data_IF_937089263416
#
_entry.id   IF_937089263416
#
_cell.length_a   1.000
_cell.length_b   1.000
_cell.length_c   1.000
_cell.angle_alpha   90.00
_cell.angle_beta   90.00
_cell.angle_gamma   90.00
#
_symmetry.space_group_name_H-M   'P 1'
#
loop_
_entity.id
_entity.type
_entity.pdbx_description
1 polymer ?
#
# COMPACT_ATOMS: atom_id res chain seq x y z
N UNK A 1 10.11 6.57 -27.69
CA UNK A 1 9.78 6.41 -26.42
C UNK A 1 11.39 6.58 -25.75
N UNK A 2 11.52 7.92 -25.17
CA UNK A 2 12.65 8.45 -24.80
C UNK A 2 13.72 7.47 -24.32
N UNK A 3 14.93 7.84 -24.93
CA UNK A 3 15.86 6.39 -24.42
C UNK A 3 16.93 6.99 -23.42
N UNK A 4 16.93 8.26 -23.23
CA UNK A 4 17.04 9.31 -22.49
C UNK A 4 16.79 8.68 -20.73
N UNK A 5 14.94 8.36 -21.01
CA UNK A 5 14.96 8.21 -19.75
C UNK A 5 15.22 6.48 -18.83
N UNK A 6 15.15 5.84 -19.93
CA UNK A 6 15.90 4.98 -19.70
C UNK A 6 16.18 4.68 -18.17
N UNK A 7 17.87 5.13 -18.48
CA UNK A 7 18.69 5.08 -17.20
C UNK A 7 18.20 5.50 -15.89
N UNK A 8 17.55 6.78 -15.68
CA UNK A 8 16.30 7.45 -14.93
C UNK A 8 15.98 6.54 -14.32
N UNK A 9 15.00 5.72 -14.72
CA UNK A 9 13.76 4.94 -14.58
C UNK A 9 14.61 3.86 -13.79
N UNK A 10 15.78 2.86 -14.39
CA UNK A 10 16.81 2.23 -13.83
C UNK A 10 17.01 2.26 -12.33
N UNK A 11 17.63 3.65 -12.49
CA UNK A 11 18.02 4.11 -11.25
C UNK A 11 16.66 4.46 -10.09
N UNK A 12 16.47 5.07 -10.25
CA UNK A 12 14.64 5.37 -9.74
C UNK A 12 14.42 3.99 -9.23
N UNK A 13 14.08 3.13 -10.01
CA UNK A 13 13.90 1.30 -9.30
C UNK A 13 14.57 0.63 -8.22
N UNK A 14 15.85 0.89 -8.55
CA UNK A 14 16.92 0.58 -7.81
C UNK A 14 17.03 1.51 -6.14
N UNK A 15 16.89 2.45 -5.94
CA UNK A 15 16.53 3.53 -5.95
C UNK A 15 15.56 2.82 -4.24
N UNK A 16 14.15 2.46 -5.39
CA UNK A 16 12.69 2.14 -4.54
C UNK A 16 13.24 0.66 -3.68
N UNK A 17 14.08 -0.18 -4.17
CA UNK A 17 14.39 -1.70 -4.44
C UNK A 17 15.21 -1.29 -3.07
N UNK A 18 16.29 -0.49 -2.61
CA UNK A 18 16.88 -0.36 -1.37
C UNK A 18 16.37 0.49 -0.13
N UNK A 19 15.27 1.35 -0.53
CA UNK A 19 14.98 1.95 0.66
C UNK A 19 13.29 1.19 1.07
N UNK A 20 12.32 1.02 0.04
CA UNK A 20 11.40 0.15 0.53
C UNK A 20 11.84 -1.33 1.03
N UNK A 21 12.91 -1.96 1.14
CA UNK A 21 13.96 -3.50 2.14
C UNK A 21 14.38 -2.73 2.76
N UNK A 22 14.39 -1.89 3.30
CA UNK A 22 15.09 -0.94 4.42
C UNK A 22 13.74 -1.08 5.60
N UNK A 23 12.38 -0.38 4.95
CA UNK A 23 11.24 -0.27 5.51
C UNK A 23 10.52 -1.27 6.08
N UNK A 24 10.46 -2.18 4.61
CA UNK A 24 9.27 -3.53 4.84
C UNK A 24 10.11 -4.58 5.58
N UNK A 25 11.53 -4.45 6.26
CA UNK A 25 11.75 -5.14 7.06
C UNK A 25 10.85 -4.66 8.79
N UNK A 26 10.70 -3.67 8.61
CA UNK A 26 10.55 -2.78 10.20
C UNK A 26 8.71 -3.56 9.81
N UNK A 27 8.69 -4.15 11.19
CA UNK A 27 7.27 -4.62 11.26
C UNK A 27 6.08 -3.23 11.74
N UNK A 28 4.55 -3.41 11.19
CA UNK A 28 3.38 -2.56 11.59
C UNK A 28 3.84 -1.24 10.68
N UNK A 29 4.91 -0.94 10.04
CA UNK A 29 4.76 0.10 8.76
C UNK A 29 3.33 -0.12 7.60
N UNK A 30 2.54 0.82 7.59
CA UNK A 30 1.64 1.20 6.44
C UNK A 30 1.72 1.25 5.42
N UNK A 31 1.38 0.43 4.73
CA UNK A 31 1.78 0.68 3.12
C UNK A 31 1.65 2.26 2.65
N UNK A 32 0.23 2.90 3.49
CA UNK A 32 0.13 4.21 2.93
C UNK A 32 0.70 5.19 3.59
N UNK A 33 1.08 4.96 4.60
CA UNK A 33 1.96 5.97 5.36
C UNK A 33 3.37 6.41 5.20
N UNK A 34 3.90 5.40 4.62
CA UNK A 34 5.22 4.98 3.77
C UNK A 34 5.64 5.22 1.98
N UNK A 35 4.61 4.77 1.38
CA UNK A 35 4.93 5.36 -0.33
C UNK A 35 4.48 6.79 -0.84
N UNK A 36 2.77 7.41 0.12
CA UNK A 36 2.31 8.54 -0.15
C UNK A 36 3.26 9.50 -0.20
N UNK A 37 4.08 9.62 1.04
CA UNK A 37 5.13 10.61 1.21
C UNK A 37 6.25 11.08 0.25
N UNK A 38 7.00 9.82 0.24
CA UNK A 38 8.18 9.70 -0.93
C UNK A 38 7.66 10.28 -2.41
N UNK A 39 5.97 9.42 -2.78
CA UNK A 39 5.66 9.53 -4.15
C UNK A 39 5.57 10.90 -4.16
N UNK A 40 4.88 11.67 -3.02
CA UNK A 40 4.37 12.79 -3.08
C UNK A 40 5.69 14.02 -3.36
N UNK A 41 6.60 14.00 -2.61
CA UNK A 41 8.60 14.41 -2.98
C UNK A 41 8.27 14.35 -4.14
N UNK A 42 8.62 13.41 -4.67
CA UNK A 42 9.21 13.31 -5.99
C UNK A 42 8.21 13.56 -7.11
N UNK A 43 6.68 13.71 -7.04
CA UNK A 43 5.98 14.62 -8.08
C UNK A 43 6.10 16.19 -7.85
N UNK A 44 6.49 16.27 -6.85
CA UNK A 44 6.79 18.19 -6.29
C UNK A 44 8.04 18.65 -6.79
N UNK A 45 8.78 17.66 -6.94
CA UNK A 45 10.38 17.81 -6.68
C UNK A 45 10.30 17.95 -8.78
N UNK A 46 9.63 17.75 -9.38
CA UNK A 46 9.20 18.06 -10.49
C UNK A 46 9.98 16.80 -11.51
N UNK A 47 10.45 15.44 -10.73
CA UNK A 47 10.57 14.11 -11.30
C UNK A 47 10.15 13.31 -12.85
N UNK A 48 10.31 13.59 -13.62
CA UNK A 48 9.63 13.20 -15.07
C UNK A 48 8.62 12.08 -14.54
N UNK A 49 7.56 12.02 -14.84
CA UNK A 49 6.33 11.41 -15.10
C UNK A 49 6.25 9.67 -15.12
N UNK A 50 7.25 9.39 -16.08
CA UNK A 50 7.30 7.90 -16.21
C UNK A 50 8.23 7.19 -15.05
N UNK A 51 9.64 8.13 -14.74
CA UNK A 51 10.72 7.91 -13.86
C UNK A 51 9.88 7.58 -12.20
N UNK A 52 8.63 8.70 -12.02
CA UNK A 52 7.87 8.57 -11.00
C UNK A 52 6.85 6.96 -10.95
N UNK A 53 6.81 6.75 -12.26
CA UNK A 53 5.76 5.25 -12.24
C UNK A 53 6.81 4.41 -11.50
N UNK A 54 7.54 4.34 -12.40
CA UNK A 54 8.40 3.04 -12.45
C UNK A 54 9.09 3.21 -11.15
N UNK A 55 9.39 4.17 -10.32
CA UNK A 55 9.83 4.04 -9.08
C UNK A 55 8.84 3.44 -7.98
N UNK A 56 7.56 3.88 -7.99
CA UNK A 56 6.23 3.75 -7.86
C UNK A 56 5.80 2.13 -8.04
N UNK A 57 6.30 1.60 -8.53
CA UNK A 57 6.02 0.25 -9.02
C UNK A 57 7.03 -0.88 -8.19
N UNK A 58 8.39 0.18 -8.56
CA UNK A 58 9.25 -1.27 -7.61
C UNK A 58 8.91 -0.62 -6.24
N UNK A 59 8.81 0.40 -5.82
CA UNK A 59 8.70 0.77 -4.43
C UNK A 59 7.42 -0.34 -3.17
N UNK A 60 6.12 -1.14 -4.49
CA UNK A 60 5.04 -1.44 -4.20
C UNK A 60 5.37 -2.67 -3.93
N UNK A 61 5.85 -3.53 -5.11
CA UNK A 61 6.96 -4.90 -5.59
C UNK A 61 7.75 -5.18 -4.37
N UNK A 62 8.56 -4.21 -4.02
CA UNK A 62 9.28 -4.64 -2.86
C UNK A 62 8.97 -4.57 -1.31
N UNK A 63 8.16 -3.42 -1.25
CA UNK A 63 7.46 -3.61 0.05
C UNK A 63 6.90 -4.49 0.82
N UNK A 64 5.52 -5.05 -0.26
CA UNK A 64 4.88 -5.91 -0.24
C UNK A 64 5.28 -7.00 0.00
N UNK A 65 6.50 -7.42 -0.51
CA UNK A 65 7.12 -8.45 -0.61
C UNK A 65 8.72 -8.65 0.50
N UNK A 66 8.74 -7.87 0.78
CA UNK A 66 9.79 -7.69 2.24
C UNK A 66 8.89 -7.27 3.30
N UNK A 67 7.74 -7.21 3.49
CA UNK A 67 6.68 -6.40 4.58
C UNK A 67 6.09 -8.48 4.96
N UNK A 68 6.17 -8.78 4.03
CA UNK A 68 6.25 -10.49 4.53
C UNK A 68 7.30 -11.54 5.02
N UNK A 69 8.22 -10.59 5.38
CA UNK A 69 9.28 -11.36 6.17
C UNK A 69 9.44 -11.77 7.40
N UNK A 70 9.14 -10.10 8.21
CA UNK A 70 8.59 -10.23 9.80
C UNK A 70 7.36 -11.03 10.16
N UNK A 71 6.79 -11.29 9.38
CA UNK A 71 5.58 -12.25 9.11
C UNK A 71 5.47 -13.31 9.48
N UNK A 72 6.70 -13.80 9.12
CA UNK A 72 7.14 -15.79 8.63
C UNK A 72 8.04 -16.02 9.80
N UNK A 73 8.91 -14.57 10.17
CA UNK A 73 10.23 -14.91 10.79
C UNK A 73 9.69 -14.88 12.57
N UNK A 74 8.69 -13.72 12.76
CA UNK A 74 8.57 -13.33 13.94
C UNK A 74 6.90 -13.63 14.21
N UNK A 75 5.95 -13.40 13.14
CA UNK A 75 4.65 -13.63 13.37
C UNK A 75 4.14 -12.24 13.88
N UNK A 76 4.88 -11.10 13.23
CA UNK A 76 4.43 -9.76 13.97
C UNK A 76 4.22 -9.28 12.44
N UNK A 77 2.78 -8.83 11.90
CA UNK A 77 2.67 -8.36 10.48
C UNK A 77 3.98 -7.36 10.13
N UNK A 78 4.08 -7.23 9.14
CA UNK A 78 5.07 -6.11 8.69
C UNK A 78 4.30 -5.22 7.83
N UNK A 79 3.51 -5.52 7.38
CA UNK A 79 2.52 -4.69 6.52
C UNK A 79 0.67 -5.00 6.70
N UNK A 80 -0.38 -3.89 6.44
CA UNK A 80 -1.83 -4.23 6.92
C UNK A 80 -1.68 -5.46 5.46
N UNK A 81 -1.30 -5.52 4.62
CA UNK A 81 -1.54 -6.98 3.32
C UNK A 81 -0.82 -8.10 4.36
N UNK A 82 -0.05 -7.93 4.91
CA UNK A 82 0.60 -9.25 5.28
C UNK A 82 0.18 -9.77 6.90
N UNK A 83 -0.96 -8.97 7.56
CA UNK A 83 -1.74 -9.27 8.74
C UNK A 83 -2.79 -10.74 8.43
N UNK A 84 -3.49 -10.88 7.27
CA UNK A 84 -4.23 -12.28 7.04
C UNK A 84 -3.23 -13.40 7.46
N UNK A 85 -1.90 -13.30 6.90
CA UNK A 85 -1.16 -14.39 6.69
C UNK A 85 -0.57 -14.96 8.13
N UNK A 86 -0.55 -14.30 9.56
CA UNK A 86 -0.05 -14.17 10.63
C UNK A 86 -0.28 -16.00 10.82
N UNK A 87 -1.65 -16.52 11.26
CA UNK A 87 -2.05 -17.71 11.53
C UNK A 87 -1.57 -18.82 10.95
N UNK A 88 -0.88 -18.88 9.76
CA UNK A 88 -0.08 -19.40 8.85
C UNK A 88 0.78 -19.86 9.00
N UNK A 89 1.18 -18.18 9.14
CA UNK A 89 3.00 -18.12 9.35
C UNK A 89 3.62 -18.84 10.50
N UNK A 90 2.93 -18.55 11.66
CA UNK A 90 2.83 -19.53 12.39
C UNK A 90 2.70 -20.70 13.06
N UNK A 91 1.69 -21.30 12.39
CA UNK A 91 1.51 -22.46 12.26
C UNK A 91 2.83 -23.24 11.77
N UNK A 92 3.48 -22.61 10.69
CA UNK A 92 4.58 -23.02 9.66
C UNK A 92 5.59 -23.17 10.53
N UNK A 93 5.61 -21.85 11.14
CA UNK A 93 6.96 -21.82 12.21
C UNK A 93 6.89 -22.80 13.42
N UNK A 94 6.11 -23.14 13.97
CA UNK A 94 6.39 -24.04 15.02
C UNK A 94 6.37 -25.33 14.59
N UNK A 95 6.54 -25.57 13.08
CA UNK A 95 6.92 -27.20 12.34
C UNK A 95 8.02 -26.87 11.73
N UNK A 96 9.03 -25.96 11.82
CA UNK A 96 10.23 -25.50 11.99
C UNK A 96 10.52 -25.12 10.09
N UNK A 97 9.21 -25.04 9.61
CA UNK A 97 9.30 -24.41 8.31
C UNK A 97 9.10 -22.65 7.86
N UNK A 98 9.78 -22.18 8.76
CA UNK A 98 9.38 -20.61 8.38
C UNK A 98 10.52 -20.04 7.59
N UNK A 99 11.62 -20.47 6.82
CA UNK A 99 12.25 -20.49 5.73
C UNK A 99 11.73 -20.78 4.33
N UNK A 100 11.38 -21.89 4.82
CA UNK A 100 10.19 -22.31 3.44
C UNK A 100 9.07 -21.36 3.28
N UNK A 101 8.75 -21.13 4.45
CA UNK A 101 7.60 -20.11 4.39
C UNK A 101 7.52 -18.79 3.77
N UNK A 102 8.95 -18.16 3.91
CA UNK A 102 9.56 -16.65 3.38
C UNK A 102 9.53 -17.30 1.66
N UNK A 103 9.99 -18.48 1.31
CA UNK A 103 10.46 -18.49 -0.30
C UNK A 103 9.58 -18.94 -0.56
N UNK A 104 8.22 -19.71 -0.53
CA UNK A 104 6.58 -19.81 -0.65
C UNK A 104 6.31 -18.68 -1.03
N UNK A 105 5.79 -17.37 0.20
CA UNK A 105 5.09 -16.45 0.27
C UNK A 105 6.23 -15.35 -1.07
N UNK A 106 7.17 -15.42 -0.83
CA UNK A 106 8.32 -15.24 -2.72
C UNK A 106 7.82 -15.49 -3.53
N UNK A 107 7.86 -16.68 -3.60
CA UNK A 107 7.67 -17.15 -4.77
C UNK A 107 5.87 -16.92 -5.71
N UNK A 108 5.02 -16.75 -4.27
CA UNK A 108 3.73 -16.52 -4.72
C UNK A 108 3.69 -14.97 -5.12
N UNK A 109 4.47 -14.08 -4.93
CA UNK A 109 4.58 -12.49 -5.00
C UNK A 109 4.72 -12.96 -6.79
N UNK A 110 5.69 -12.87 -6.76
CA UNK A 110 6.63 -13.34 -8.52
C UNK A 110 5.23 -14.03 -9.30
N UNK A 111 4.75 -15.38 -8.61
CA UNK A 111 3.47 -15.46 -9.64
C UNK A 111 1.77 -14.67 -9.54
N UNK A 112 1.51 -13.61 -8.43
CA UNK A 112 1.10 -12.93 -8.38
C UNK A 112 1.26 -11.52 -9.07
N UNK A 113 2.54 -11.23 -9.38
CA UNK A 113 2.98 -10.16 -10.12
C UNK A 113 2.85 -10.36 -11.82
N UNK A 114 2.94 -11.83 -11.82
CA UNK A 114 3.25 -12.64 -13.20
C UNK A 114 1.65 -12.26 -13.94
N UNK A 115 0.94 -12.88 -12.77
CA UNK A 115 -0.67 -13.19 -13.32
C UNK A 115 -1.03 -11.81 -13.57
N UNK A 116 -0.93 -10.90 -12.52
CA UNK A 116 -1.65 -9.67 -12.43
C UNK A 116 -1.49 -8.48 -13.54
N UNK A 117 -0.11 -8.02 -14.00
CA UNK A 117 0.34 -7.45 -14.67
C UNK A 117 -0.59 -7.36 -16.32
N UNK A 118 0.04 -8.18 -16.70
CA UNK A 118 -0.65 -8.22 -17.92
C UNK A 118 -2.30 -8.28 -18.30
N UNK A 119 -3.05 -9.05 -17.01
CA UNK A 119 -4.65 -9.01 -16.94
C UNK A 119 -4.89 -7.83 -16.60
N UNK A 120 -4.28 -7.42 -15.80
CA UNK A 120 -4.41 -5.70 -15.20
C UNK A 120 -4.24 -4.50 -16.74
N UNK A 121 -3.50 -4.83 -17.64
CA UNK A 121 -3.13 -4.17 -18.99
C UNK A 121 -4.26 -4.37 -19.56
N UNK A 122 -4.68 -5.81 -19.98
CA UNK A 122 -5.71 -6.23 -20.86
C UNK A 122 -7.19 -5.61 -19.85
N UNK A 123 -7.68 -5.46 -18.69
CA UNK A 123 -8.95 -4.93 -18.40
C UNK A 123 -8.52 -3.45 -18.44
N UNK A 124 -7.64 -2.65 -18.16
CA UNK A 124 -7.30 -1.47 -18.46
C UNK A 124 -7.66 -0.87 -19.84
N UNK A 125 -7.56 -1.53 -20.82
CA UNK A 125 -7.60 -1.58 -22.48
C UNK A 125 -9.03 -1.62 -22.65
N UNK A 126 -9.68 -2.78 -21.83
CA UNK A 126 -10.98 -2.84 -22.15
C UNK A 126 -12.22 -1.91 -21.47
N UNK A 127 -11.43 -1.33 -20.34
CA UNK A 127 -12.71 -0.02 -19.51
C UNK A 127 -12.27 1.03 -20.24
N UNK A 128 -10.72 1.28 -21.09
CA UNK A 128 -10.76 3.17 -21.69
C UNK A 128 -11.27 3.08 -22.21
N UNK A 129 -12.50 2.27 -23.48
CA UNK A 129 -13.70 2.94 -24.02
C UNK A 129 -14.95 3.87 -23.38
N UNK A 130 -14.83 3.33 -21.78
CA UNK A 130 -15.89 3.78 -20.75
C UNK A 130 -15.28 5.18 -19.95
N UNK A 131 -14.35 5.89 -20.01
CA UNK A 131 -13.47 6.48 -19.13
C UNK A 131 -13.77 7.78 -19.17
N UNK A 132 -14.51 8.01 -20.68
CA UNK A 132 -14.94 9.40 -19.73
C UNK A 132 -16.40 9.69 -19.56
N UNK A 133 -17.14 8.64 -19.89
CA UNK A 133 -18.49 8.72 -18.75
C UNK A 133 -18.31 8.10 -17.14
N UNK A 134 -17.36 7.64 -16.46
CA UNK A 134 -17.12 7.15 -15.34
C UNK A 134 -16.64 8.52 -14.54
N UNK A 135 -15.90 9.20 -15.57
CA UNK A 135 -15.21 10.68 -15.41
C UNK A 135 -16.05 11.82 -14.64
N UNK A 136 -17.31 11.67 -15.86
CA UNK A 136 -18.19 12.65 -15.79
C UNK A 136 -18.91 12.31 -14.51
N UNK A 137 -19.32 11.22 -13.81
CA UNK A 137 -20.14 10.71 -12.71
C UNK A 137 -18.65 10.95 -11.75
N UNK A 138 -17.52 11.05 -11.82
CA UNK A 138 -16.76 10.75 -10.76
C UNK A 138 -17.02 11.54 -9.62
N UNK A 139 -17.39 12.19 -9.09
CA UNK A 139 -17.82 12.87 -7.85
C UNK A 139 -19.02 11.94 -7.21
N UNK A 140 -19.34 11.85 -7.88
CA UNK A 140 -20.80 10.57 -7.59
C UNK A 140 -20.18 9.08 -7.31
N UNK A 141 -18.88 8.38 -8.27
CA UNK A 141 -18.06 7.19 -7.53
C UNK A 141 -17.56 7.69 -6.56
N UNK A 142 -17.10 9.13 -5.95
CA UNK A 142 -16.20 9.39 -4.77
C UNK A 142 -17.86 8.65 -3.39
N UNK A 143 -19.00 9.22 -3.82
CA UNK A 143 -19.50 9.29 -2.50
C UNK A 143 -20.19 8.21 -2.46
N UNK A 144 -20.59 6.81 -3.69
CA UNK A 144 -20.24 5.37 -3.73
C UNK A 144 -19.38 4.73 -2.57
N UNK A 145 -18.07 5.23 -3.58
CA UNK A 145 -17.24 4.40 -3.00
C UNK A 145 -16.92 4.44 -1.70
N UNK A 146 -17.29 6.26 -0.85
CA UNK A 146 -16.68 5.80 0.62
C UNK A 146 -18.22 4.85 1.05
N UNK A 147 -19.29 5.13 0.91
CA UNK A 147 -20.53 4.33 1.35
C UNK A 147 -19.95 3.24 1.17
N UNK A 148 -19.66 2.14 0.09
CA UNK A 148 -19.26 0.82 -0.22
C UNK A 148 -18.46 0.60 0.62
N UNK A 149 -17.12 0.93 0.74
CA UNK A 149 -16.05 0.82 1.65
C UNK A 149 -16.17 1.00 3.34
N UNK A 150 -17.15 1.97 3.77
CA UNK A 150 -17.79 1.90 4.80
C UNK A 150 -18.75 0.63 5.12
N UNK A 151 -19.28 0.20 4.30
CA UNK A 151 -20.21 -0.95 4.81
C UNK A 151 -19.12 -2.50 4.50
N UNK A 152 -17.91 -2.41 3.96
CA UNK A 152 -17.19 -3.69 3.90
C UNK A 152 -16.14 -3.60 4.63
N UNK A 153 -16.29 -2.03 5.78
CA UNK A 153 -15.16 -1.88 7.11
C UNK A 153 -15.04 -2.71 7.95
N UNK A 154 -14.20 -2.76 9.07
CA UNK A 154 -14.44 -3.27 9.87
C UNK A 154 -15.52 -2.59 11.28
N UNK A 155 -15.74 -1.25 10.94
CA UNK A 155 -16.59 -0.64 11.81
C UNK A 155 -17.51 0.15 11.01
N UNK A 156 -18.89 -0.66 10.45
CA UNK A 156 -19.59 -0.17 8.94
C UNK A 156 -20.43 1.28 9.77
N UNK A 157 -20.57 0.75 11.25
CA UNK A 157 -21.55 2.45 12.01
C UNK A 157 -20.56 3.24 11.43
N UNK A 158 -19.42 3.04 12.69
CA UNK A 158 -19.24 4.45 12.56
C UNK A 158 -18.77 4.88 10.85
N UNK A 159 -17.73 4.18 10.34
CA UNK A 159 -17.42 4.34 8.79
C UNK A 159 -18.65 5.40 8.17
N UNK A 160 -19.56 4.50 8.45
CA UNK A 160 -20.69 5.52 7.72
C UNK A 160 -20.85 6.98 7.98
N UNK A 161 -21.51 6.81 9.43
CA UNK A 161 -21.58 7.74 10.32
C UNK A 161 -20.42 9.13 10.14
N UNK A 162 -19.04 8.96 9.99
CA UNK A 162 -17.75 9.83 9.72
C UNK A 162 -17.79 10.32 8.72
N UNK A 163 -18.24 9.98 7.16
CA UNK A 163 -18.50 10.60 6.27
C UNK A 163 -18.77 11.74 6.33
N UNK A 164 -19.37 12.68 6.84
CA UNK A 164 -20.44 13.36 6.68
C UNK A 164 -18.99 14.96 7.71
N UNK A 165 -19.29 14.32 8.80
CA UNK A 165 -17.97 14.98 9.89
C UNK A 165 -17.03 15.17 8.81
N UNK A 166 -16.08 14.00 8.67
CA UNK A 166 -14.81 14.36 7.73
C UNK A 166 -15.18 15.13 6.78
N UNK A 167 -16.28 15.43 5.95
CA UNK A 167 -16.52 16.36 4.58
C UNK A 167 -16.29 17.79 5.53
N UNK A 168 -17.27 17.81 6.15
CA UNK A 168 -17.04 19.11 7.13
C UNK A 168 -15.51 19.75 7.80
N UNK A 169 -15.35 18.43 8.04
CA UNK A 169 -13.74 19.24 8.55
C UNK A 169 -13.03 19.68 7.78
N UNK A 170 -12.44 18.78 6.61
CA UNK A 170 -12.17 19.59 5.55
C UNK A 170 -12.34 20.78 4.58
N UNK A 171 -13.54 20.60 4.13
CA UNK A 171 -14.35 21.66 3.84
C UNK A 171 -13.92 23.03 4.38
N UNK A 172 -14.43 22.43 5.97
CA UNK A 172 -14.11 23.48 7.22
C UNK A 172 -12.74 24.19 7.15
N UNK A 173 -11.69 23.57 7.44
CA UNK A 173 -10.57 23.59 7.41
C UNK A 173 -9.76 24.72 6.15
N UNK A 174 -10.27 24.43 5.00
CA UNK A 174 -10.18 24.93 3.44
C UNK A 174 -10.31 26.20 3.61
N UNK A 175 -12.04 26.08 3.90
CA UNK A 175 -12.69 27.75 3.94
C UNK A 175 -12.01 28.63 4.89
N UNK A 176 -11.83 28.43 5.85
CA UNK A 176 -11.09 29.14 6.91
C UNK A 176 -9.67 29.68 6.52
N UNK A 177 -9.00 28.44 5.94
CA UNK A 177 -7.54 29.26 5.33
C UNK A 177 -8.19 30.20 3.83
N UNK A 178 -9.07 30.26 3.44
CA UNK A 178 -9.55 31.24 2.60
C UNK A 178 -9.86 32.45 3.21
N UNK A 179 -10.62 32.20 4.18
CA UNK A 179 -11.31 33.83 5.24
C UNK A 179 -9.95 34.40 5.59
N UNK A 180 -9.43 33.88 6.13
CA UNK A 180 -8.03 34.59 6.78
C UNK A 180 -6.72 34.79 5.42
N UNK A 181 -6.89 34.69 4.67
CA UNK A 181 -5.65 34.46 3.40
C UNK A 181 -4.61 34.05 3.71
N UNK A 182 -4.90 32.69 4.19
CA UNK A 182 -3.40 32.08 3.90
C UNK A 182 -3.21 31.16 2.44
N UNK A 183 -4.91 31.16 2.01
CA UNK A 183 -4.55 30.55 0.41
C UNK A 183 -5.63 31.23 -0.12
N UNK A 184 -4.74 31.44 -1.67
CA UNK A 184 -5.58 32.69 -2.55
C UNK A 184 -7.16 31.38 -2.48
N UNK A 185 -8.21 32.05 -3.63
CA UNK A 185 -9.34 31.62 -3.24
C UNK A 185 -9.49 30.30 -4.22
N UNK A 186 -8.24 29.95 -5.43
CA UNK A 186 -8.27 29.10 -6.24
C UNK A 186 -7.27 27.90 -5.94
N UNK A 187 -6.44 27.67 -4.78
CA UNK A 187 -5.50 26.87 -4.61
C UNK A 187 -6.58 26.19 -3.63
N UNK A 188 -5.93 24.89 -3.23
CA UNK A 188 -6.26 23.77 -2.73
C UNK A 188 -5.49 23.34 -1.43
N UNK A 189 -5.66 23.31 0.08
CA UNK A 189 -4.49 21.97 0.71
C UNK A 189 -4.90 20.63 0.31
N UNK A 190 -5.49 20.37 -0.69
CA UNK A 190 -5.05 18.97 -0.94
C UNK A 190 -4.18 17.87 -0.18
N UNK A 191 -2.95 18.53 -1.07
CA UNK A 191 -1.65 17.77 -0.43
C UNK A 191 -1.68 17.58 0.76
N UNK A 192 -2.28 18.45 2.17
CA UNK A 192 -1.79 18.71 3.47
C UNK A 192 -3.32 17.83 3.95
N UNK A 193 -3.65 17.72 3.94
CA UNK A 193 -5.38 16.56 3.89
C UNK A 193 -4.74 15.30 3.72
N UNK A 194 -3.63 14.83 2.43
CA UNK A 194 -3.36 13.39 1.89
C UNK A 194 -2.39 13.52 3.71
N UNK A 195 -1.28 14.26 3.65
CA UNK A 195 -0.04 13.75 4.30
C UNK A 195 -1.30 13.45 5.65
N UNK A 196 -2.32 14.86 6.23
CA UNK A 196 -3.00 14.01 7.77
C UNK A 196 -3.37 12.81 7.82
N UNK A 197 -4.67 12.40 6.63
CA UNK A 197 -5.11 10.96 6.51
C UNK A 197 -3.77 9.84 6.81
N UNK A 198 -3.16 9.87 6.12
CA UNK A 198 -1.59 9.17 5.84
C UNK A 198 -1.09 8.80 7.50
N UNK A 199 -0.26 10.53 7.87
CA UNK A 199 0.36 10.43 8.69
C UNK A 199 -0.65 10.30 10.58
N UNK A 200 -2.03 10.46 10.26
CA UNK A 200 -3.33 10.35 11.40
C UNK A 200 -2.49 9.04 12.47
N UNK A 201 -2.69 7.66 11.88
CA UNK A 201 -2.34 6.56 13.08
C UNK A 201 -0.89 6.71 13.79
N UNK A 202 0.37 7.31 12.65
CA UNK A 202 1.68 7.59 13.35
C UNK A 202 1.28 8.97 14.88
N UNK A 203 0.97 9.91 14.49
CA UNK A 203 0.67 10.62 15.42
C UNK A 203 -0.17 10.39 16.34
N UNK A 204 -1.60 9.18 16.24
CA UNK A 204 -2.11 8.78 17.36
C UNK A 204 -0.89 7.98 18.37
N UNK A 205 -0.20 7.28 17.19
CA UNK A 205 0.94 6.29 18.13
C UNK A 205 2.18 7.38 18.91
N UNK A 206 2.45 8.36 18.64
CA UNK A 206 3.35 9.13 19.17
C UNK A 206 2.75 9.39 20.89
N UNK A 207 1.24 10.15 20.30
CA UNK A 207 0.81 10.26 21.91
C UNK A 207 0.36 9.42 22.65
N UNK A 208 0.12 8.09 22.06
CA UNK A 208 0.52 7.25 23.26
C UNK A 208 1.97 6.77 23.77
N UNK A 209 2.61 6.77 23.26
CA UNK A 209 4.50 6.72 23.31
C UNK A 209 4.25 8.14 24.69
N UNK A 210 3.63 9.48 24.43
CA UNK A 210 4.27 9.95 25.09
C UNK A 210 3.43 9.94 26.63
N UNK A 211 2.23 9.16 26.92
CA UNK A 211 1.49 9.20 27.87
C UNK A 211 2.25 7.86 28.54
N UNK A 212 2.87 7.62 29.92
CA UNK A 212 3.31 7.13 30.22
C UNK A 212 2.88 5.61 30.77
N UNK A 213 1.30 5.78 31.31
CA UNK A 213 0.16 4.64 31.18
C UNK A 213 0.01 3.62 29.98
N UNK A 214 0.16 4.55 28.91
CA UNK A 214 -0.45 4.28 27.76
C UNK A 214 1.33 3.46 27.38
N UNK A 215 1.63 3.90 27.51
CA UNK A 215 3.69 3.30 27.21
C UNK A 215 3.93 2.34 28.12
N UNK A 216 3.25 2.24 29.10
CA UNK A 216 3.24 0.71 30.31
C UNK A 216 2.95 -0.16 29.87
N UNK A 217 1.34 -0.32 29.03
CA UNK A 217 0.58 -0.89 28.86
C UNK A 217 1.29 -1.32 26.94
N UNK A 218 1.82 -0.83 26.43
CA UNK A 218 2.55 -1.58 25.50
C UNK A 218 3.08 -2.40 25.59
N UNK A 219 2.71 -3.74 24.35
CA UNK A 219 3.64 -4.75 24.22
C UNK A 219 4.78 -4.66 24.12
N UNK A 220 5.72 -4.85 25.12
CA UNK A 220 7.25 -4.13 24.75
C UNK A 220 7.89 -5.86 24.01
N UNK A 221 7.87 -5.24 22.50
CA UNK A 221 9.06 -5.85 21.82
C UNK A 221 10.08 -6.43 22.77
N UNK A 222 10.21 -7.57 23.07
CA UNK A 222 10.89 -8.57 23.72
C UNK A 222 12.33 -8.74 22.96
N UNK A 223 13.25 -8.16 22.90
CA UNK A 223 13.97 -8.98 21.96
C UNK A 223 13.83 -10.81 21.71
N UNK A 224 13.07 -10.98 21.06
CA UNK A 224 12.60 -12.49 20.24
C UNK A 224 14.33 -12.94 19.93
N UNK A 225 14.85 -13.36 20.05
CA UNK A 225 16.09 -13.97 19.20
C UNK A 225 15.25 -14.73 18.00
N UNK A 226 15.45 -14.59 16.94
CA UNK A 226 15.14 -14.88 15.79
C UNK A 226 16.53 -16.35 15.55
N UNK A 227 16.23 -17.19 16.36
CA UNK A 227 16.49 -18.27 16.01
C UNK A 227 16.66 -19.26 14.57
N UNK A 228 17.39 -19.34 13.92
CA UNK A 228 16.88 -19.68 12.68
C UNK A 228 18.33 -21.00 12.76
N UNK A 229 18.26 -22.06 12.95
CA UNK A 229 19.48 -23.14 12.70
C UNK A 229 20.18 -23.01 10.76
N UNK A 230 20.84 -23.11 10.71
CA UNK A 230 21.85 -22.55 9.88
C UNK A 230 21.47 -24.25 8.61
N UNK A 231 21.10 -25.20 9.28
CA UNK A 231 20.38 -26.55 8.19
C UNK A 231 19.58 -26.06 7.81
N UNK A 232 18.63 -25.63 8.04
CA UNK A 232 17.36 -25.22 7.20
C UNK A 232 17.40 -24.35 5.61
N UNK A 233 18.79 -23.68 5.64
CA UNK A 233 19.08 -23.09 4.40
C UNK A 233 19.90 -23.68 3.14
N UNK A 234 20.34 -24.89 3.72
CA UNK A 234 21.18 -25.72 2.84
C UNK A 234 20.59 -26.79 1.85
N UNK A 235 20.83 -26.32 0.74
CA UNK A 235 20.09 -27.44 -0.58
C UNK A 235 19.10 -27.17 -1.34
N UNK A 236 18.60 -26.04 -0.67
CA UNK A 236 16.93 -25.86 -1.32
C UNK A 236 17.27 -24.65 -2.94
N UNK A 237 16.30 -25.02 -3.81
CA UNK A 237 16.18 -24.34 -5.18
C UNK A 237 15.79 -23.09 -4.62
N UNK A 238 16.37 -21.40 -5.67
CA UNK A 238 16.03 -20.90 -6.13
C UNK A 238 14.73 -20.39 -6.56
N UNK A 239 14.37 -21.45 -7.87
CA UNK A 239 13.66 -21.78 -8.91
C UNK A 239 11.98 -21.13 -8.23
N UNK A 240 11.08 -20.17 -8.20
CA UNK A 240 10.23 -20.19 -8.04
C UNK A 240 8.92 -21.86 -8.15
N UNK A 241 9.30 -22.16 -9.55
CA UNK A 241 8.74 -23.73 -9.61
C UNK A 241 9.33 -24.70 -8.98
N UNK A 242 10.53 -24.87 -8.50
CA UNK A 242 10.41 -26.02 -8.09
C UNK A 242 10.46 -25.53 -5.98
N UNK A 243 9.61 -24.40 -5.92
CA UNK A 243 9.43 -23.94 -4.30
C UNK A 243 8.12 -24.64 -4.10
N UNK A 244 7.38 -24.66 -5.39
CA UNK A 244 5.29 -24.41 -4.76
C UNK A 244 5.39 -25.73 -5.91
N UNK A 245 4.12 -26.58 -5.15
CA UNK A 245 3.79 -27.65 -5.55
C UNK A 245 2.80 -27.11 -7.10
N UNK A 246 2.56 -27.98 -8.06
CA UNK A 246 1.75 -27.87 -8.99
C UNK A 246 0.12 -27.34 -8.15
N UNK A 247 -0.32 -27.50 -7.04
CA UNK A 247 -1.24 -26.88 -6.68
C UNK A 247 -1.13 -25.54 -6.08
N UNK A 248 -0.09 -25.39 -4.89
CA UNK A 248 -0.18 -23.94 -4.19
C UNK A 248 0.48 -23.42 -5.81
N UNK A 249 1.02 -23.69 -6.83
CA UNK A 249 1.21 -22.98 -8.54
C UNK A 249 -0.18 -22.39 -9.00
N UNK A 250 -1.18 -23.36 -9.61
CA UNK A 250 -2.35 -23.24 -9.49
C UNK A 250 -3.23 -22.55 -8.73
N UNK A 251 -3.47 -22.55 -7.51
CA UNK A 251 -4.12 -21.83 -6.82
C UNK A 251 -3.70 -20.30 -6.67
N UNK A 252 -2.68 -19.82 -6.65
CA UNK A 252 -1.56 -18.56 -6.47
C UNK A 252 -2.31 -17.92 -7.49
N UNK A 253 -2.30 -18.46 -9.06
CA UNK A 253 -2.43 -18.01 -10.42
C UNK A 253 -3.37 -17.99 -10.49
N UNK A 254 -4.33 -19.33 -9.71
CA UNK A 254 -6.56 -18.22 -10.05
C UNK A 254 -6.48 -17.72 -8.74
N UNK A 255 -6.47 -17.45 -8.22
CA UNK A 255 -6.73 -16.34 -7.20
C UNK A 255 -6.11 -14.94 -7.32
N UNK A 256 -5.23 -14.92 -7.91
CA UNK A 256 -4.67 -13.60 -8.45
C UNK A 256 -5.75 -13.26 -9.98
N UNK A 257 -6.17 -14.28 -11.02
CA UNK A 257 -6.22 -13.90 -11.95
C UNK A 257 -8.31 -13.74 -11.29
N UNK A 258 -8.32 -14.17 -10.89
CA UNK A 258 -9.97 -13.86 -9.97
C UNK A 258 -9.96 -12.16 -9.28
N UNK A 259 -9.11 -12.53 -8.19
CA UNK A 259 -8.85 -10.76 -7.67
C UNK A 259 -8.43 -9.49 -8.91
N UNK A 260 -8.01 -9.37 -9.87
CA UNK A 260 -8.17 -8.52 -10.81
C UNK A 260 -8.91 -7.91 -11.33
N UNK A 261 -9.81 -8.76 -11.53
CA UNK A 261 -10.67 -7.56 -12.23
C UNK A 261 -11.90 -6.90 -10.80
N UNK A 262 -11.59 -7.20 -9.82
CA UNK A 262 -11.60 -7.17 -8.25
C UNK A 262 -11.30 -5.73 -7.56
N UNK A 263 -10.27 -4.86 -8.59
CA UNK A 263 -9.48 -4.10 -8.48
C UNK A 263 -9.79 -3.05 -7.13
N UNK A 264 -11.35 -2.52 -7.15
CA UNK A 264 -12.15 -1.77 -6.89
C UNK A 264 -12.39 -2.22 -5.13
N UNK A 265 -11.98 -3.55 -4.64
CA UNK A 265 -12.57 -4.37 -3.24
C UNK A 265 -11.05 -3.59 -2.69
N UNK A 266 -11.07 -3.85 -1.32
CA UNK A 266 -10.43 -4.38 -0.36
C UNK A 266 -9.46 -5.15 -0.25
N UNK A 267 -8.34 -4.66 -0.80
CA UNK A 267 -6.93 -6.15 -1.13
C UNK A 267 -6.68 -6.66 0.48
N UNK A 268 -6.97 -6.39 1.46
CA UNK A 268 -6.79 -7.41 2.96
C UNK A 268 -7.99 -8.41 2.86
N UNK A 269 -9.55 -7.70 2.06
CA UNK A 269 -9.98 -8.55 2.33
C UNK A 269 -10.58 -9.55 1.53
N UNK A 270 -9.74 -9.22 0.50
CA UNK A 270 -9.46 -10.39 -0.98
C UNK A 270 -8.77 -11.32 -0.43
N UNK A 271 -7.42 -10.90 -0.11
CA UNK A 271 -6.53 -11.57 0.14
C UNK A 271 -6.66 -12.48 1.60
N UNK A 272 -7.48 -12.44 2.71
CA UNK A 272 -8.42 -13.27 3.52
C UNK A 272 -8.88 -14.21 2.74
N UNK A 273 -9.83 -13.55 2.20
CA UNK A 273 -11.28 -14.43 2.19
C UNK A 273 -10.74 -15.73 0.89
N UNK A 274 -9.96 -15.07 -0.61
CA UNK A 274 -9.70 -15.65 -1.43
C UNK A 274 -8.20 -16.81 -0.97
N UNK A 275 -7.39 -16.31 -0.11
CA UNK A 275 -6.72 -17.10 0.84
C UNK A 275 -6.54 -18.19 1.23
N UNK A 276 -7.96 -18.04 1.97
CA UNK A 276 -8.60 -18.89 3.04
C UNK A 276 -9.18 -19.97 2.08
N UNK A 277 -9.95 -19.81 1.15
CA UNK A 277 -10.54 -20.56 -0.33
C UNK A 277 -9.40 -21.22 -0.48
N UNK A 278 -7.88 -20.99 -0.70
CA UNK A 278 -7.03 -21.38 -1.66
C UNK A 278 -6.62 -22.76 -0.60
N UNK A 279 -6.49 -22.28 0.84
CA UNK A 279 -5.71 -23.11 1.91
C UNK A 279 -7.11 -24.23 2.22
N UNK A 280 -7.93 -23.91 1.71
CA UNK A 280 -9.18 -25.04 2.48
C UNK A 280 -9.09 -26.09 1.09
N UNK A 281 -8.28 -26.00 -0.06
CA UNK A 281 -8.49 -26.71 -1.04
C UNK A 281 -7.57 -28.13 -0.81
N UNK A 282 -6.77 -27.79 0.44
CA UNK A 282 -5.69 -28.66 1.00
C UNK A 282 -6.30 -30.38 1.63
N UNK A 283 -6.18 -31.43 0.77
CA UNK A 283 -6.37 -32.70 1.39
C UNK A 283 -5.41 -33.85 1.56
N UNK A 284 -5.25 -34.35 2.86
CA UNK A 284 -4.41 -35.35 3.04
C UNK A 284 -4.26 -35.72 4.63
N UNK A 285 -2.70 -36.53 5.05
CA UNK A 285 -2.24 -36.56 6.21
C UNK A 285 -1.89 -35.93 6.99
N UNK A 286 -1.20 -34.52 6.28
CA UNK A 286 -0.44 -32.99 6.65
C UNK A 286 -1.97 -32.08 6.36
N UNK A 287 -2.51 -32.29 6.64
CA UNK A 287 -4.07 -31.20 6.43
C UNK A 287 -3.63 -30.33 6.33
N UNK A 288 -3.34 -29.72 7.59
CA UNK A 288 -3.04 -27.98 8.65
C UNK A 288 -1.47 -27.69 7.83
N UNK A 289 -0.62 -28.00 7.89
CA UNK A 289 0.86 -28.02 7.39
C UNK A 289 0.50 -27.45 5.58
N UNK A 290 -0.25 -28.08 4.98
CA UNK A 290 -0.19 -28.05 3.39
C UNK A 290 -1.45 -27.02 3.30
N UNK A 291 -2.41 -26.85 3.93
CA UNK A 291 -3.64 -25.70 4.14
C UNK A 291 -2.65 -24.77 4.63
N UNK A 292 -2.02 -24.27 5.57
CA UNK A 292 -1.33 -23.04 5.66
C UNK A 292 -0.29 -22.53 5.34
N UNK A 293 0.27 -23.39 4.04
CA UNK A 293 0.92 -23.34 3.23
C UNK A 293 0.46 -23.25 2.09
N UNK A 294 -0.53 -23.63 1.14
CA UNK A 294 -1.38 -22.86 0.53
C UNK A 294 -1.79 -21.74 0.74
N UNK A 295 -2.41 -21.67 1.35
CA UNK A 295 -3.12 -20.54 1.97
C UNK A 295 -1.95 -18.91 1.81
N UNK A 296 -0.63 -19.60 2.85
CA UNK A 296 -0.16 -18.48 2.56
C UNK A 296 0.78 -18.19 1.49
N UNK A 297 0.95 -18.89 0.37
CA UNK A 297 1.59 -18.85 -0.74
C UNK A 297 0.30 -17.88 -1.82
N UNK A 298 -0.94 -18.33 -1.33
CA UNK A 298 -1.66 -17.64 -2.46
C UNK A 298 -2.07 -16.17 -1.60
N UNK A 299 -2.01 -15.98 -0.46
CA UNK A 299 -2.23 -14.64 0.19
C UNK A 299 -1.21 -13.87 -0.16
N UNK A 300 0.37 -14.18 -0.55
CA UNK A 300 1.46 -13.80 -0.97
C UNK A 300 1.05 -13.10 -2.41
N UNK A 301 0.55 -13.65 -3.36
CA UNK A 301 0.00 -13.92 -4.34
C UNK A 301 -0.93 -12.40 -4.55
N UNK A 302 -2.12 -12.85 -3.59
CA UNK A 302 -2.91 -11.58 -3.69
C UNK A 302 -2.69 -11.03 -3.13
N UNK A 303 -1.89 -10.32 -2.21
CA UNK A 303 -1.21 -8.81 -2.06
C UNK A 303 -0.39 -8.05 -3.05
N UNK A 304 -0.07 -8.99 -4.12
CA UNK A 304 0.97 -8.49 -4.86
C UNK A 304 0.00 -8.36 -6.41
N UNK A 305 -1.17 -9.23 -6.40
CA UNK A 305 -2.19 -8.76 -7.42
C UNK A 305 -3.55 -7.68 -7.15
N UNK A 306 -3.42 -8.06 -6.24
CA UNK A 306 -4.98 -6.54 -5.55
C UNK A 306 -4.09 -5.67 -6.19
N UNK A 307 -2.95 -5.31 -5.32
CA UNK A 307 -2.49 -4.15 -5.16
C UNK A 307 -1.86 -3.23 -6.60
N UNK A 308 -1.38 -4.36 -7.39
CA UNK A 308 -0.49 -3.78 -8.78
C UNK A 308 -2.38 -3.56 -9.51
N UNK A 309 -3.23 -4.46 -9.64
CA UNK A 309 -4.31 -3.92 -10.34
C UNK A 309 -5.08 -2.97 -9.73
N UNK A 310 -4.98 -2.95 -8.99
CA UNK A 310 -6.08 -1.85 -8.00
C UNK A 310 -5.13 -0.01 -8.53
N UNK A 311 -3.78 -0.22 -8.89
CA UNK A 311 -3.07 0.63 -9.31
C UNK A 311 -3.18 1.09 -11.09
N UNK A 312 -2.68 0.30 -11.46
CA UNK A 312 -2.85 0.06 -13.22
C UNK A 312 -4.07 0.27 -13.56
N UNK A 313 -4.96 -0.47 -13.05
CA UNK A 313 -6.39 -0.26 -13.73
C UNK A 313 -6.91 0.99 -13.72
N UNK A 314 -7.25 2.03 -12.63
CA UNK A 314 -7.38 2.83 -12.33
C UNK A 314 -6.55 3.86 -13.49
N UNK A 315 -5.35 4.02 -12.74
CA UNK A 315 -4.44 4.73 -13.39
C UNK A 315 -4.45 4.70 -14.98
N UNK A 316 -4.34 3.84 -16.27
CA UNK A 316 -4.02 3.54 -17.19
C UNK A 316 -5.59 4.07 -17.80
N UNK A 317 -6.64 3.27 -17.36
CA UNK A 317 -7.80 3.15 -17.78
C UNK A 317 -8.65 4.65 -17.80
N UNK A 318 -8.78 4.88 -16.74
CA UNK A 318 -9.49 6.33 -16.17
C UNK A 318 -8.82 7.50 -15.77
N UNK A 319 -7.41 8.19 -15.09
CA UNK A 319 -7.24 8.81 -14.45
C UNK A 319 -7.72 9.05 -13.05
N UNK A 320 -8.97 8.39 -12.71
CA UNK A 320 -9.49 8.72 -11.05
C UNK A 320 -9.13 7.54 -10.33
N UNK A 321 -8.63 7.94 -8.45
CA UNK A 321 -8.74 7.00 -8.19
C UNK A 321 -9.65 6.25 -7.66
N UNK A 322 -10.26 5.32 -7.71
CA UNK A 322 -11.10 4.32 -8.05
C UNK A 322 -11.05 3.07 -7.03
N UNK A 323 -9.87 3.11 -6.55
CA UNK A 323 -9.46 1.93 -5.64
C UNK A 323 -9.25 2.19 -4.35
N UNK A 324 -9.20 1.35 -3.40
CA UNK A 324 -8.55 1.32 -2.13
C UNK A 324 -6.77 1.65 -2.55
N UNK A 325 -6.21 1.10 -3.53
CA UNK A 325 -4.81 1.47 -3.64
C UNK A 325 -4.63 2.93 -4.39
N UNK A 326 -5.32 2.84 -5.02
CA UNK A 326 -5.37 3.74 -5.82
C UNK A 326 -5.52 5.36 -5.24
N UNK A 327 -6.85 5.60 -4.00
CA UNK A 327 -6.77 6.65 -3.12
C UNK A 327 -5.99 6.39 -2.27
N UNK A 328 -5.25 5.49 -1.70
CA UNK A 328 -4.24 5.56 -0.78
C UNK A 328 -3.15 5.52 -0.88
N UNK A 329 -2.53 5.03 -0.79
CA UNK A 329 -0.52 5.11 -1.22
C UNK A 329 -0.35 5.65 -2.15
N UNK A 330 -1.13 5.21 -3.49
CA UNK A 330 -1.01 6.00 -5.06
C UNK A 330 -1.55 7.37 -5.38
N UNK A 331 -1.74 7.71 -4.52
CA UNK A 331 -2.83 9.26 -4.47
C UNK A 331 -1.99 9.87 -5.51
N UNK A 332 -0.42 9.99 -4.90
CA UNK A 332 -0.01 11.00 -5.49
C UNK A 332 0.46 11.01 -7.15
N UNK A 333 0.30 10.06 -7.91
CA UNK A 333 0.06 9.42 -9.34
C UNK A 333 -1.07 10.16 -9.94
N UNK A 334 -2.40 10.51 -9.37
CA UNK A 334 -3.53 10.85 -9.67
C UNK A 334 -3.47 12.36 -8.71
N UNK A 335 -3.27 13.21 -8.51
CA UNK A 335 -3.51 14.20 -7.42
C UNK A 335 -2.50 14.99 -6.50
N UNK A 336 -1.40 15.63 -7.03
CA UNK A 336 -0.71 16.19 -5.98
C UNK A 336 -0.43 17.68 -6.62
N UNK A 337 -1.49 18.51 -6.07
CA UNK A 337 -1.06 19.40 -6.75
C UNK A 337 0.18 20.54 -6.19
N UNK A 338 0.30 21.49 -7.03
CA UNK A 338 0.13 22.26 -8.22
C UNK A 338 0.71 21.18 -9.84
N UNK A 339 0.91 20.19 -9.14
CA UNK A 339 2.08 19.35 -10.16
C UNK A 339 0.79 18.57 -10.71
N UNK A 340 -0.06 17.57 -10.42
CA UNK A 340 -0.79 16.74 -11.23
C UNK A 340 -2.26 16.94 -10.28
N UNK A 341 -3.45 17.39 -11.02
CA UNK A 341 -4.56 17.52 -10.43
C UNK A 341 -5.97 16.70 -11.45
N UNK A 342 -6.85 16.07 -10.81
CA UNK A 342 -7.57 14.91 -11.38
C UNK A 342 -7.82 15.11 -12.92
N UNK A 343 -7.83 16.15 -12.98
CA UNK A 343 -7.97 16.53 -14.87
C UNK A 343 -6.54 16.42 -15.64
N UNK A 344 -5.62 16.42 -14.89
CA UNK A 344 -4.48 16.59 -15.43
C UNK A 344 -3.51 15.73 -14.44
N UNK A 345 -3.15 14.52 -14.61
CA UNK A 345 -1.96 13.29 -14.12
C UNK A 345 -1.62 12.34 -15.30
N UNK A 346 -0.96 11.45 -14.26
CA UNK A 346 -0.20 10.69 -15.15
C UNK A 346 -0.88 9.77 -16.21
N UNK A 347 -2.31 9.99 -16.07
CA UNK A 347 -3.07 8.84 -17.18
C UNK A 347 -3.16 10.00 -18.69
N UNK A 348 -2.99 11.37 -18.15
CA UNK A 348 -3.44 12.35 -19.21
C UNK A 348 -1.70 12.57 -19.93
N UNK A 349 -0.86 12.02 -19.07
CA UNK A 349 0.60 12.41 -19.82
C UNK A 349 1.40 11.61 -20.05
N UNK A 350 1.06 10.29 -19.74
CA UNK A 350 2.12 8.97 -20.61
C UNK A 350 0.80 8.71 -21.22
N UNK A 351 1.59 8.58 -22.47
CA UNK A 351 0.97 7.63 -23.94
C UNK A 351 0.94 6.11 -23.28
N UNK A 352 0.06 4.89 -23.59
CA UNK A 352 0.41 3.35 -22.98
C UNK A 352 1.54 3.17 -23.23
N UNK A 353 2.49 3.35 -24.31
CA UNK A 353 3.52 2.37 -24.42
C UNK A 353 4.50 2.98 -23.29
N UNK A 354 4.55 4.44 -23.00
CA UNK A 354 5.37 4.97 -21.83
C UNK A 354 5.18 4.43 -20.46
N UNK A 355 4.18 4.37 -20.42
CA UNK A 355 3.17 3.26 -18.98
C UNK A 355 3.65 2.21 -18.34
N UNK A 356 3.48 1.08 -19.76
CA UNK A 356 3.76 0.22 -20.40
C UNK A 356 5.51 -0.46 -19.85
N UNK A 357 6.33 0.74 -20.13
CA UNK A 357 7.51 0.47 -20.58
C UNK A 357 8.29 0.90 -18.90
N UNK A 358 7.17 2.03 -18.35
CA UNK A 358 7.54 2.27 -16.63
C UNK A 358 7.40 0.82 -16.00
N UNK A 359 5.80 0.52 -16.10
CA UNK A 359 6.03 -0.81 -14.93
C UNK A 359 6.42 -1.82 -15.33
N UNK A 360 7.10 -1.91 -16.84
CA UNK A 360 8.18 -3.48 -16.97
C UNK A 360 9.20 -3.02 -16.16
N UNK A 361 9.62 -1.74 -16.18
CA UNK A 361 11.05 -1.55 -15.79
C UNK A 361 11.06 -1.18 -14.49
N UNK A 362 10.10 -0.71 -13.48
CA UNK A 362 9.78 -1.17 -12.43
C UNK A 362 9.79 -2.66 -11.47
N UNK A 363 8.34 -3.12 -12.45
CA UNK A 363 8.21 -4.23 -11.82
C UNK A 363 9.39 -5.46 -12.14
N UNK A 364 9.89 -5.16 -13.07
CA UNK A 364 11.15 -6.62 -13.41
C UNK A 364 12.61 -6.30 -12.36
N UNK A 365 12.92 -5.16 -12.02
CA UNK A 365 13.95 -5.02 -11.45
C UNK A 365 13.63 -4.99 -9.98
N UNK A 366 12.24 -4.70 -9.50
CA UNK A 366 12.14 -4.94 -7.92
C UNK A 366 11.56 -6.60 -7.83
N UNK A 367 10.88 -7.91 -9.04
CA UNK A 367 10.73 -8.39 -8.78
C UNK A 367 11.89 -9.32 -8.44
N UNK A 368 12.77 -9.39 -9.25
CA UNK A 368 14.12 -9.89 -9.22
C UNK A 368 14.95 -9.77 -8.57
N UNK A 369 14.83 -8.67 -8.36
CA UNK A 369 16.19 -8.54 -6.42
C UNK A 369 15.27 -8.38 -5.50
N UNK A 370 14.27 -8.21 -5.09
CA UNK A 370 13.59 -8.52 -4.00
C UNK A 370 13.54 -9.87 -3.68
N UNK A 371 12.93 -10.28 -4.92
CA UNK A 371 12.81 -12.30 -4.62
C UNK A 371 14.39 -12.80 -4.54
N UNK A 372 15.19 -12.33 -5.11
CA UNK A 372 16.72 -12.92 -4.36
C UNK A 372 17.15 -12.33 -3.72
N UNK A 373 16.61 -10.92 -2.80
CA UNK A 373 16.65 -10.42 -1.04
C UNK A 373 16.15 -11.22 -0.41
N UNK A 374 14.59 -12.31 -0.36
CA UNK A 374 13.54 -12.32 0.13
C UNK A 374 14.26 -13.85 0.05
N UNK A 375 14.83 -14.59 -0.69
CA UNK A 375 14.99 -16.12 -0.59
C UNK A 375 16.50 -16.18 0.05
N UNK A 376 17.18 -15.51 -0.66
CA UNK A 376 18.55 -15.47 0.16
C UNK A 376 19.33 -14.85 1.21
N UNK A 377 18.97 -13.58 1.45
CA UNK A 377 19.20 -12.84 2.11
C UNK A 377 18.47 -12.38 3.67
N UNK A 378 16.86 -13.01 3.45
CA UNK A 378 16.30 -12.43 4.71
C UNK A 378 16.52 -12.41 5.73
N UNK A 379 17.17 -13.84 6.27
CA UNK A 379 17.59 -13.92 7.51
C UNK A 379 18.75 -12.94 8.22
N UNK A 380 19.67 -12.53 7.08
CA UNK A 380 20.61 -11.45 7.23
C UNK A 380 20.13 -10.04 7.58
N UNK A 381 19.47 -9.98 6.54
CA UNK A 381 19.12 -8.32 6.30
C UNK A 381 17.70 -8.12 7.58
N UNK A 382 16.95 -9.12 8.17
CA UNK A 382 16.10 -8.80 9.28
C UNK A 382 16.84 -8.81 10.52
N UNK A 383 17.93 -9.97 10.51
CA UNK A 383 19.30 -9.25 12.07
C UNK A 383 19.71 -8.07 12.03
N UNK A 384 20.36 -7.84 10.73
CA UNK A 384 20.43 -6.30 10.59
C UNK A 384 19.44 -5.09 11.40
N UNK A 385 18.51 -5.32 10.14
CA UNK A 385 17.34 -4.10 10.47
C UNK A 385 17.21 -4.51 11.59
N UNK A 386 16.21 -5.45 12.35
CA UNK A 386 15.88 -5.34 13.75
C UNK A 386 16.89 -5.22 14.84
N UNK A 387 18.13 -5.28 14.79
CA UNK A 387 19.21 -4.27 15.78
C UNK A 387 19.57 -3.43 15.43
N UNK A 388 19.55 -2.35 14.59
CA UNK A 388 20.21 -1.43 13.89
C UNK A 388 19.68 -0.33 13.77
N UNK A 389 17.85 -0.65 13.27
CA UNK A 389 16.96 -0.01 12.87
C UNK A 389 16.04 0.46 14.17
N UNK A 390 15.88 1.25 14.40
CA UNK A 390 15.22 1.25 16.09
C UNK A 390 13.27 1.58 15.13
N UNK A 391 12.22 0.94 15.40
CA UNK A 391 11.06 1.58 14.74
C UNK A 391 10.66 2.57 15.03
N UNK A 392 10.69 3.07 16.23
CA UNK A 392 10.56 4.39 16.35
C UNK A 392 10.97 5.50 15.90
N UNK A 393 12.65 5.46 15.54
CA UNK A 393 13.46 6.07 14.42
C UNK A 393 12.72 6.67 13.24
N UNK A 394 11.94 5.15 12.76
CA UNK A 394 11.33 5.24 11.21
C UNK A 394 10.35 5.99 11.36
N UNK A 395 9.22 5.82 12.05
CA UNK A 395 8.52 6.12 12.73
C UNK A 395 8.21 7.85 12.92
N UNK A 396 9.14 8.36 13.70
CA UNK A 396 9.85 9.62 13.95
C UNK A 396 9.76 10.91 12.77
N UNK A 397 10.90 9.89 11.77
CA UNK A 397 11.27 10.05 10.26
C UNK A 397 10.52 10.33 9.39
N UNK A 398 9.42 9.47 9.17
CA UNK A 398 8.07 10.05 8.29
C UNK A 398 7.29 10.74 8.80
N UNK A 399 6.83 10.71 10.26
CA UNK A 399 6.33 12.35 11.03
C UNK A 399 6.99 13.57 10.60
N UNK A 400 8.26 13.83 11.05
CA UNK A 400 9.18 14.91 11.03
C UNK A 400 8.89 15.38 9.00
N UNK A 401 9.12 14.25 8.35
CA UNK A 401 8.98 14.23 7.05
C UNK A 401 7.48 14.83 6.47
N UNK A 402 6.45 14.37 6.93
CA UNK A 402 5.14 14.74 6.74
C UNK A 402 5.19 16.34 7.22
N UNK A 403 5.49 16.66 8.29
CA UNK A 403 5.27 17.95 8.82
C UNK A 403 5.78 19.17 8.45
N UNK A 404 7.06 18.15 7.77
CA UNK A 404 8.05 19.45 6.79
C UNK A 404 7.41 19.54 5.67
N UNK A 405 6.31 18.76 4.72
CA UNK A 405 5.95 19.01 4.09
C UNK A 405 4.99 20.16 3.99
N UNK A 406 4.25 19.62 5.51
CA UNK A 406 3.04 20.51 5.69
C UNK A 406 3.16 21.98 5.39
N UNK A 407 4.18 21.97 6.10
CA UNK A 407 5.25 23.39 6.66
C UNK A 407 5.27 23.88 5.18
N UNK A 408 5.94 23.82 4.20
CA UNK A 408 6.08 23.78 2.77
C UNK A 408 4.88 24.38 2.22
N UNK A 409 3.70 23.31 2.15
CA UNK A 409 2.32 23.77 1.01
C UNK A 409 1.97 25.23 1.72
N UNK A 410 1.60 25.08 3.21
CA UNK A 410 0.94 26.82 3.29
C UNK A 410 2.10 26.81 4.73
N UNK A 411 2.62 26.92 4.80
CA UNK A 411 3.26 27.42 6.52
C UNK A 411 3.05 26.59 7.99
N UNK A 412 3.06 27.70 8.88
CA UNK A 412 2.95 26.90 10.28
C UNK A 412 1.40 26.65 10.59
N UNK A 413 0.57 27.58 10.41
CA UNK A 413 -0.84 27.68 10.24
C UNK A 413 -0.74 25.54 9.89
N UNK A 414 -0.26 25.65 8.57
CA UNK A 414 -1.12 24.37 8.08
C UNK A 414 -0.33 23.03 8.73
N UNK A 415 1.00 23.18 9.44
CA UNK A 415 0.98 21.97 10.56
C UNK A 415 0.27 22.04 11.67
N UNK A 416 -0.47 22.86 11.84
CA UNK A 416 -1.75 22.65 13.24
C UNK A 416 -2.56 22.33 12.63
N UNK A 417 -3.15 22.20 11.31
CA UNK A 417 -4.38 21.66 10.84
C UNK A 417 -3.88 20.16 10.45
N UNK A 418 -2.89 19.47 9.86
CA UNK A 418 -2.25 18.53 9.42
C UNK A 418 -2.34 17.88 10.71
N UNK A 419 -1.86 18.31 12.24
CA UNK A 419 -2.13 17.95 13.41
C UNK A 419 -3.36 17.35 13.76
N UNK A 420 -4.53 18.59 13.46
CA UNK A 420 -5.97 18.38 14.00
C UNK A 420 -6.60 17.50 13.33
N UNK A 421 -6.51 17.05 12.02
CA UNK A 421 -6.84 16.39 10.58
C UNK A 421 -6.38 15.28 11.02
N UNK A 422 -5.43 15.41 11.62
CA UNK A 422 -4.15 13.69 11.33
C UNK A 422 -4.70 13.37 12.96
N UNK A 423 -5.02 13.78 13.91
CA UNK A 423 -5.52 12.96 15.06
C UNK A 423 -6.48 13.02 15.00
N UNK A 424 -7.73 13.25 14.31
CA UNK A 424 -9.15 13.05 14.15
C UNK A 424 -9.09 11.85 13.27
N UNK A 425 -8.62 11.94 11.68
CA UNK A 425 -8.27 10.74 10.90
C UNK A 425 -7.79 9.44 11.69
N UNK A 426 -6.64 9.73 12.38
CA UNK A 426 -6.06 8.72 13.15
C UNK A 426 -6.63 7.79 14.24
N UNK A 427 -7.27 8.57 14.61
CA UNK A 427 -7.83 8.10 15.80
C UNK A 427 -9.42 7.28 15.30
N UNK A 428 -10.23 7.80 14.24
CA UNK A 428 -11.41 7.49 13.06
C UNK A 428 -10.93 5.83 12.61
N UNK A 429 -9.60 6.02 12.33
CA UNK A 429 -8.36 4.64 12.03
C UNK A 429 -8.12 3.58 12.93
N UNK A 430 -8.06 3.89 13.93
CA UNK A 430 -7.68 3.28 15.19
C UNK A 430 -8.93 2.77 15.17
N UNK A 431 -10.52 3.42 15.49
CA UNK A 431 -11.59 2.85 15.53
C UNK A 431 -11.69 2.02 14.51
N UNK A 432 -11.57 1.83 13.56
CA UNK A 432 -11.76 1.11 12.44
C UNK A 432 -12.15 1.28 11.00
N UNK A 433 -12.30 3.02 10.89
CA UNK A 433 -12.36 3.50 9.74
C UNK A 433 -11.53 3.61 8.81
N UNK A 434 -11.08 2.61 7.85
CA UNK A 434 -10.43 3.05 7.06
C UNK A 434 -9.84 3.78 6.08
N UNK A 435 -8.74 4.52 5.62
CA UNK A 435 -7.99 5.94 4.96
C UNK A 435 -9.16 5.35 3.35
N UNK A 436 -9.64 4.87 2.82
CA UNK A 436 -10.61 4.25 1.84
C UNK A 436 -11.60 5.55 2.08
N UNK A 437 -12.03 5.14 2.89
CA UNK A 437 -13.12 6.13 3.68
C UNK A 437 -12.92 7.46 3.73
N UNK A 438 -11.99 7.60 4.39
CA UNK A 438 -11.63 8.85 4.61
C UNK A 438 -11.28 10.16 3.54
N UNK A 439 -10.33 9.29 2.76
CA UNK A 439 -9.99 9.73 1.15
C UNK A 439 -11.31 10.18 0.43
N UNK A 440 -12.21 8.86 0.13
CA UNK A 440 -13.46 8.87 -0.27
C UNK A 440 -14.09 10.08 -0.08
N UNK A 441 -14.46 10.50 0.90
CA UNK A 441 -14.81 11.14 1.83
C UNK A 441 -14.07 13.22 1.19
N UNK A 442 -12.72 13.02 1.29
CA UNK A 442 -11.97 14.09 0.50
C UNK A 442 -12.67 14.30 -0.52
N UNK A 443 -12.45 13.32 -1.10
CA UNK A 443 -12.58 14.23 -2.56
C UNK A 443 -14.36 14.09 -3.55
N UNK A 444 -15.15 13.24 -2.65
CA UNK A 444 -16.44 13.55 -1.95
C UNK A 444 -17.30 15.05 -1.88
N UNK A 445 -15.92 15.75 -0.93
CA UNK A 445 -16.67 16.51 -0.38
C UNK A 445 -17.26 17.86 -1.02
N UNK A 446 -16.77 18.49 -2.32
CA UNK A 446 -17.20 19.63 -3.11
C UNK A 446 -18.48 19.21 -3.38
N UNK A 447 -18.67 17.84 -4.27
CA UNK A 447 -19.71 17.76 -4.78
C UNK A 447 -21.03 18.00 -3.58
N UNK A 448 -20.44 17.07 -2.17
CA UNK A 448 -21.77 17.27 -1.76
C UNK A 448 -22.56 18.07 -0.60
N UNK A 449 -21.26 19.05 -0.68
CA UNK A 449 -21.71 20.36 -0.13
C UNK A 449 -22.78 20.77 -1.55
N UNK A 450 -22.18 21.10 -2.57
CA UNK A 450 -22.93 21.96 -3.67
C UNK A 450 -24.09 21.26 -3.86
N UNK A 451 -24.45 19.79 -3.24
CA UNK A 451 -26.26 19.27 -3.39
C UNK A 451 -27.11 19.76 -1.90
N UNK A 452 -26.30 20.18 -0.97
CA UNK A 452 -26.54 20.51 0.61
C UNK A 452 -26.67 21.63 0.79
N UNK A 453 -26.85 22.67 0.22
CA UNK A 453 -26.76 23.84 -0.26
C UNK A 453 -27.43 24.69 -1.55
#
# INVERSE_FOLDING_TARGET
>A
VELTLLLPMVLASLGAVVLYTLIGFVPGTDETSVLLPVTLTLVLAGVEPQVVLAFFIAAVITLNLTNSIPTALVGLPGGVLSAPMIDHALTLKREGLAAQTIRKMAAGSVIGTLVSVPLALLIAGAIAPYADSLRQHGSLLFVIGAVVLALIGKNRFLSLLSIVPLILLFQGVQSLYRSIGIIEPDQTITVSFFLSITAGPLLVSLFEVLNPALRAAMPRSGRTPVVITREEMKGQSLSPRKLLTRAELGTSAGVSAISTPLFFLSPVALTLLLGEAAGSTAKGRHQQSQRSSRAITAMAALAHSTYLAGLIIPLLAIGLPLSPVAIGPANALFNAPPVFTLDHNLHHILSTPQFVLAVLIGGVISLVLSYVLAVRYSFRLTAIVTRRVPHEAVLALFLVFVLLLAFLDAGWINVFAVLLVGLTCGTLNRMGVSYGVQFMSLYAGPWLITQLM
#
